data_IF_150187442174
#
_entry.id   IF_150187442174
#
_cell.length_a   1.000
_cell.length_b   1.000
_cell.length_c   1.000
_cell.angle_alpha   90.00
_cell.angle_beta   90.00
_cell.angle_gamma   90.00
#
_symmetry.space_group_name_H-M   'P 1'
#
loop_
_entity.id
_entity.type
_entity.pdbx_description
1 polymer ?
#
# COMPACT_ATOMS: atom_id res chain seq x y z
N UNK A 1 2.84 -0.95 0.19
CA UNK A 1 2.34 -0.38 1.47
C UNK A 1 1.84 -0.71 2.69
N UNK A 2 1.55 -0.26 3.40
CA UNK A 2 1.28 -0.79 5.16
C UNK A 2 -0.20 -0.97 5.34
N UNK A 3 -0.80 -2.09 6.10
CA UNK A 3 -1.73 -1.83 6.30
C UNK A 3 -1.69 -2.01 7.78
N UNK A 4 -3.04 -1.96 8.68
CA UNK A 4 -3.15 -1.81 9.88
C UNK A 4 -4.63 -2.11 9.98
N UNK A 5 -4.99 -2.47 11.56
CA UNK A 5 -6.29 -2.84 12.22
C UNK A 5 -6.85 -4.02 11.87
N UNK A 6 -6.02 -5.24 11.16
CA UNK A 6 -6.46 -6.13 11.64
C UNK A 6 -5.86 -7.04 12.76
N UNK A 7 -7.14 -7.87 12.92
CA UNK A 7 -6.94 -8.61 14.90
C UNK A 7 -6.26 -9.71 14.48
N UNK A 8 -5.26 -9.98 14.05
CA UNK A 8 -4.19 -10.97 13.90
C UNK A 8 -3.35 -10.55 14.31
N UNK A 9 -2.50 -11.96 14.76
CA UNK A 9 -1.29 -12.02 15.32
C UNK A 9 -0.36 -12.24 14.29
N UNK A 10 1.11 -11.54 14.66
CA UNK A 10 1.92 -12.45 13.43
C UNK A 10 2.22 -13.48 13.29
N UNK A 11 1.50 -14.37 12.51
CA UNK A 11 1.74 -16.02 12.14
C UNK A 11 2.04 -16.29 10.68
N UNK A 12 2.68 -17.72 10.64
CA UNK A 12 2.99 -17.83 9.05
C UNK A 12 1.23 -18.07 8.40
N UNK A 13 0.28 -18.43 9.42
CA UNK A 13 -1.06 -18.94 8.84
C UNK A 13 -1.60 -17.54 8.57
N UNK A 14 -1.30 -16.51 9.33
CA UNK A 14 -1.97 -15.28 9.29
C UNK A 14 -1.50 -14.54 7.91
N UNK A 15 -0.54 -14.47 8.45
CA UNK A 15 0.19 -13.87 6.53
C UNK A 15 -0.67 -14.40 5.77
N UNK A 16 -0.90 -15.53 5.59
CA UNK A 16 -1.38 -16.29 4.04
C UNK A 16 -2.97 -16.09 4.33
N UNK A 17 -3.65 -15.58 5.33
CA UNK A 17 -4.58 -15.03 5.64
C UNK A 17 -4.82 -13.52 5.24
N UNK A 18 -3.72 -12.43 5.55
CA UNK A 18 -3.61 -11.33 4.97
C UNK A 18 -3.22 -11.17 3.48
N UNK A 19 -2.53 -11.59 2.68
CA UNK A 19 -1.88 -12.18 1.24
C UNK A 19 -3.48 -12.62 0.70
N UNK A 20 -4.18 -13.52 0.76
CA UNK A 20 -5.58 -13.38 0.61
C UNK A 20 -6.35 -12.67 -0.02
N UNK A 21 -6.32 -11.88 1.49
CA UNK A 21 -7.44 -10.64 1.83
C UNK A 21 -7.10 -10.19 1.00
N UNK A 22 -6.02 -9.38 0.91
CA UNK A 22 -5.10 -8.42 -0.31
C UNK A 22 -5.44 -8.76 -2.25
N UNK A 23 -5.03 -9.71 -1.80
CA UNK A 23 -5.17 -10.28 -3.45
C UNK A 23 -6.09 -10.46 -3.84
N UNK A 24 -7.46 -11.12 -3.10
CA UNK A 24 -8.79 -10.99 -3.59
C UNK A 24 -9.37 -9.80 -3.77
N UNK A 25 -8.95 -8.89 -2.88
CA UNK A 25 -9.28 -7.66 -2.82
C UNK A 25 -9.15 -6.89 -3.85
N UNK A 26 -7.90 -6.69 -4.26
CA UNK A 26 -7.48 -6.16 -5.67
C UNK A 26 -7.82 -6.74 -7.20
N UNK A 27 -7.66 -7.97 -6.63
CA UNK A 27 -8.45 -8.79 -8.56
C UNK A 27 -9.84 -8.36 -8.66
N UNK A 28 -10.71 -8.61 -7.62
CA UNK A 28 -11.86 -7.61 -7.66
C UNK A 28 -12.06 -6.50 -8.02
N UNK A 29 -11.24 -5.63 -7.33
CA UNK A 29 -11.46 -4.22 -7.23
C UNK A 29 -12.29 -3.39 -8.54
N UNK A 30 -12.96 -2.88 -8.79
CA UNK A 30 -13.57 -2.60 -10.14
C UNK A 30 -12.33 -0.80 -10.74
N UNK A 31 -11.75 -0.21 -9.49
CA UNK A 31 -11.14 1.22 -9.90
C UNK A 31 -9.61 0.08 -10.46
N UNK A 32 -9.13 -0.65 -10.02
CA UNK A 32 -8.06 -1.28 -10.16
C UNK A 32 -8.00 -2.41 -11.63
N UNK A 33 -8.68 -2.99 -11.66
CA UNK A 33 -9.29 -3.86 -13.19
C UNK A 33 -9.77 -2.22 -14.10
N UNK A 34 -10.45 -0.84 -14.02
CA UNK A 34 -10.25 -0.37 -14.89
C UNK A 34 -9.06 0.24 -15.46
N UNK A 35 -7.93 0.57 -13.92
CA UNK A 35 -6.51 1.13 -14.06
C UNK A 35 -6.24 0.03 -14.62
N UNK A 36 -6.11 -1.13 -15.05
CA UNK A 36 -5.22 -1.94 -16.01
C UNK A 36 -5.53 -2.12 -17.27
N UNK A 37 -7.01 -1.95 -17.41
CA UNK A 37 -7.22 -1.49 -18.85
C UNK A 37 -6.82 -0.39 -19.52
N UNK A 38 -6.79 0.62 -18.77
CA UNK A 38 -6.50 1.93 -19.44
C UNK A 38 -5.02 2.06 -19.74
N UNK A 39 -4.00 1.00 -18.77
CA UNK A 39 -2.68 1.32 -19.02
C UNK A 39 -2.11 -0.10 -19.75
N UNK A 40 -2.78 -0.84 -20.26
CA UNK A 40 -2.40 -2.36 -20.92
C UNK A 40 -0.79 -1.55 -21.92
N UNK A 41 -1.11 -0.93 -22.49
CA UNK A 41 0.45 -0.69 -23.24
C UNK A 41 1.63 -0.38 -22.19
N UNK A 42 1.19 0.55 -21.54
CA UNK A 42 2.27 0.51 -20.76
C UNK A 42 3.15 -0.37 -19.22
N UNK A 43 2.49 -1.56 -19.21
CA UNK A 43 2.27 -2.91 -18.81
C UNK A 43 4.01 -3.20 -18.86
N UNK A 44 3.92 -4.07 -17.74
CA UNK A 44 5.60 -4.93 -17.38
C UNK A 44 5.79 -5.84 -18.76
N UNK A 45 6.41 -5.86 -19.71
CA UNK A 45 6.63 -6.85 -20.39
C UNK A 45 5.76 -8.39 -20.43
N UNK A 46 6.27 -8.83 -19.16
CA UNK A 46 5.91 -10.06 -18.37
C UNK A 46 4.74 -10.07 -18.15
N UNK A 47 3.59 -9.27 -17.94
CA UNK A 47 2.35 -9.07 -17.30
C UNK A 47 1.36 -9.35 -19.36
N UNK A 48 2.11 -8.81 -20.32
CA UNK A 48 1.69 -9.11 -21.50
C UNK A 48 1.30 -10.01 -22.59
N UNK A 49 1.86 -11.34 -21.67
CA UNK A 49 1.40 -12.84 -21.87
C UNK A 49 0.13 -13.37 -21.16
N UNK A 50 -0.24 -12.41 -20.44
CA UNK A 50 -1.80 -12.91 -20.11
C UNK A 50 -3.14 -12.08 -20.79
N UNK A 51 -4.18 -12.32 -20.50
CA UNK A 51 -5.12 -11.53 -21.11
C UNK A 51 -5.67 -10.64 -20.38
N UNK A 52 -6.20 -9.61 -20.35
CA UNK A 52 -6.44 -8.62 -19.86
C UNK A 52 -7.47 -8.91 -18.20
N UNK A 53 -7.91 -9.40 -18.74
CA UNK A 53 -8.72 -10.09 -17.28
C UNK A 53 -8.43 -11.10 -16.59
N UNK A 54 -6.64 -11.36 -16.64
CA UNK A 54 -5.78 -12.55 -16.29
C UNK A 54 -4.99 -11.45 -15.42
N UNK A 55 -4.88 -10.46 -15.79
CA UNK A 55 -3.83 -9.30 -15.37
C UNK A 55 -4.04 -8.90 -13.84
N UNK A 56 -4.79 -8.56 -13.52
CA UNK A 56 -4.88 -8.34 -11.68
C UNK A 56 -4.83 -9.85 -11.17
N UNK A 57 -4.97 -10.88 -11.34
CA UNK A 57 -4.91 -11.93 -10.47
C UNK A 57 -3.41 -12.56 -10.76
N UNK A 58 -2.63 -12.11 -11.48
CA UNK A 58 -1.36 -12.58 -11.79
C UNK A 58 -0.49 -11.70 -10.91
N UNK A 59 -1.15 -9.78 -10.79
CA UNK A 59 -0.06 -9.23 -9.90
C UNK A 59 -0.59 -9.43 -8.52
N UNK A 60 -2.08 -9.64 -8.41
CA UNK A 60 -2.39 -10.56 -6.37
C UNK A 60 -1.64 -11.65 -6.18
N UNK A 61 -1.48 -12.40 -7.54
CA UNK A 61 -0.14 -13.69 -6.76
C UNK A 61 0.83 -13.25 -6.77
N UNK A 62 1.54 -12.09 -7.29
CA UNK A 62 2.53 -11.90 -6.81
C UNK A 62 2.94 -11.16 -5.51
N UNK A 63 1.99 -11.45 -4.74
CA UNK A 63 1.96 -10.06 -2.92
C UNK A 63 2.60 -11.07 -2.45
N UNK A 64 4.08 -10.22 -1.47
CA UNK A 64 4.38 -10.56 -0.45
C UNK A 64 4.00 -10.05 0.34
N UNK A 65 3.66 -10.83 1.61
CA UNK A 65 3.26 -10.00 3.00
C UNK A 65 4.27 -10.32 4.35
N UNK A 66 4.34 -9.75 5.14
CA UNK A 66 5.36 -9.54 6.24
C UNK A 66 4.48 -8.67 7.42
N UNK A 67 4.74 -9.28 8.51
CA UNK A 67 4.72 -8.68 10.03
C UNK A 67 5.74 -8.26 10.06
N UNK A 68 5.44 -6.73 10.84
CA UNK A 68 6.23 -5.91 11.53
C UNK A 68 5.76 -5.74 13.11
N UNK A 69 6.53 -6.82 13.74
CA UNK A 69 6.16 -6.71 15.00
C UNK A 69 6.86 -5.25 15.70
N UNK A 70 6.07 -4.18 16.19
CA UNK A 70 6.07 -2.92 16.69
C UNK A 70 6.21 -3.10 18.42
N UNK A 71 6.71 -2.42 18.96
CA UNK A 71 6.41 -1.84 20.46
C UNK A 71 4.82 -1.87 20.60
N UNK A 72 4.06 -0.88 20.00
CA UNK A 72 2.69 -0.69 19.85
C UNK A 72 1.45 -1.77 20.09
N UNK A 73 1.00 -1.90 20.42
CA UNK A 73 -0.51 -2.85 20.33
C UNK A 73 -0.99 -3.24 18.76
N UNK A 74 -0.54 -2.41 18.19
CA UNK A 74 -0.82 -2.81 16.74
C UNK A 74 -0.01 -3.33 15.96
N UNK A 75 -0.49 -4.37 15.48
CA UNK A 75 -0.16 -5.28 14.40
C UNK A 75 0.29 -4.35 13.08
N UNK A 76 1.15 -4.54 12.44
CA UNK A 76 1.44 -3.79 10.93
C UNK A 76 1.70 -4.32 10.16
N UNK A 77 1.61 -4.65 9.59
CA UNK A 77 1.49 -5.68 7.92
C UNK A 77 2.09 -4.95 6.86
N UNK A 78 3.57 -4.98 5.99
CA UNK A 78 3.72 -4.88 5.23
C UNK A 78 3.70 -5.96 4.25
N UNK A 79 2.64 -4.95 3.05
CA UNK A 79 2.48 -5.40 2.05
C UNK A 79 3.53 -5.03 0.71
N UNK A 80 4.07 -6.04 -0.28
CA UNK A 80 4.84 -5.95 -1.38
C UNK A 80 4.09 -6.67 -2.54
N UNK A 81 3.71 -5.53 -3.17
CA UNK A 81 2.80 -6.01 -4.77
C UNK A 81 4.01 -5.54 -5.77
N UNK A 82 4.25 -6.61 -6.70
CA UNK A 82 4.77 -6.64 -7.93
C UNK A 82 4.96 -5.24 -8.71
N UNK A 83 5.43 -4.39 -9.10
CA UNK A 83 5.14 -3.31 -9.67
C UNK A 83 4.66 -3.71 -10.96
N UNK A 84 2.92 -3.07 -11.52
CA UNK A 84 2.65 -3.70 -12.37
C UNK A 84 3.45 -3.10 -13.87
N UNK A 85 3.50 -1.63 -13.90
CA UNK A 85 4.89 -1.06 -14.65
C UNK A 85 6.15 -0.82 -14.61
N UNK A 86 6.67 -0.11 -15.45
CA UNK A 86 8.07 0.35 -14.77
C UNK A 86 8.14 2.08 -15.11
N UNK A 87 7.13 2.62 -15.59
CA UNK A 87 6.63 4.32 -15.03
C UNK A 87 6.69 4.16 -13.92
N UNK A 88 7.43 5.27 -13.17
CA UNK A 88 6.86 6.03 -11.90
C UNK A 88 6.26 6.54 -12.03
N UNK A 89 5.37 7.14 -12.65
CA UNK A 89 4.08 8.01 -12.33
C UNK A 89 3.25 7.08 -12.34
N UNK A 90 3.05 6.00 -13.45
CA UNK A 90 1.97 4.96 -13.60
C UNK A 90 2.15 3.67 -12.32
N UNK A 91 3.23 3.62 -11.66
CA UNK A 91 3.35 3.03 -10.01
C UNK A 91 3.42 3.40 -9.00
N UNK A 92 3.24 4.81 -8.75
CA UNK A 92 2.93 5.73 -7.81
C UNK A 92 1.43 6.01 -8.07
N UNK A 93 0.68 6.27 -8.87
CA UNK A 93 -0.87 5.99 -9.66
C UNK A 93 -1.58 4.59 -8.83
N UNK A 94 -1.15 3.27 -9.47
CA UNK A 94 -0.81 2.45 -8.93
C UNK A 94 -1.23 2.02 -7.58
N UNK A 95 -0.09 2.75 -6.39
CA UNK A 95 -0.01 2.80 -5.47
C UNK A 95 -1.03 3.32 -4.75
N UNK A 96 -1.33 4.61 -5.09
CA UNK A 96 -2.30 5.41 -4.80
C UNK A 96 -3.93 4.91 -4.73
N UNK A 97 -4.09 4.14 -5.44
CA UNK A 97 -5.18 3.34 -5.54
C UNK A 97 -5.38 2.45 -4.94
N UNK A 98 -4.47 1.45 -4.75
CA UNK A 98 -4.02 0.16 -3.96
C UNK A 98 -4.37 0.54 -2.38
N UNK A 99 -3.68 2.02 -2.06
CA UNK A 99 -3.79 2.27 -0.86
C UNK A 99 -5.07 3.20 -0.51
N UNK A 100 -6.50 3.18 -1.51
CA UNK A 100 -8.13 3.86 -1.17
C UNK A 100 -8.98 2.77 -1.12
N UNK A 101 -8.13 1.71 -1.27
CA UNK A 101 -8.97 0.60 -0.83
C UNK A 101 -8.95 0.14 0.18
N UNK A 102 -10.21 -0.23 1.15
CA UNK A 102 -10.35 -0.72 2.29
C UNK A 102 -10.46 -2.20 2.10
N UNK A 103 -9.35 -3.00 2.80
CA UNK A 103 -9.53 -4.71 2.74
C UNK A 103 -9.98 -5.05 3.65
N UNK A 104 -10.91 -5.45 3.85
CA UNK A 104 -12.61 -5.90 4.71
C UNK A 104 -12.39 -7.33 4.70
N UNK A 105 -12.17 -8.13 5.97
CA UNK A 105 -12.36 -9.21 6.47
C UNK A 105 -13.09 -9.83 7.59
N UNK A 106 -13.29 -10.64 7.81
CA UNK A 106 -13.72 -11.31 9.23
C UNK A 106 -12.95 -11.52 10.51
N UNK A 107 -11.93 -10.67 10.08
CA UNK A 107 -10.42 -10.51 10.95
C UNK A 107 -10.38 -8.93 11.31
N UNK A 108 -11.29 -8.42 11.12
CA UNK A 108 -11.88 -6.78 11.30
C UNK A 108 -11.02 -6.61 9.51
N UNK A 109 -10.73 -4.94 9.33
CA UNK A 109 -10.61 -3.54 8.45
C UNK A 109 -8.66 -3.56 7.96
N UNK A 110 -8.53 -4.10 7.12
CA UNK A 110 -6.80 -3.57 7.03
C UNK A 110 -7.29 -2.45 6.14
N UNK A 111 -6.62 -1.45 6.94
CA UNK A 111 -6.33 0.34 6.35
C UNK A 111 -4.89 0.49 5.71
N UNK A 112 -4.90 1.13 4.96
CA UNK A 112 -3.32 1.55 4.48
C UNK A 112 -3.82 2.59 5.12
N UNK A 113 -2.01 2.69 5.66
CA UNK A 113 -1.77 4.15 6.10
C UNK A 113 -1.14 4.62 4.68
N UNK A 114 -1.53 6.17 5.08
CA UNK A 114 -1.12 7.29 4.47
C UNK A 114 -0.01 7.37 4.09
N UNK A 115 1.20 7.05 5.21
CA UNK A 115 2.76 7.45 4.88
C UNK A 115 2.90 5.73 5.39
N UNK A 116 3.64 5.46 4.12
CA UNK A 116 4.49 4.15 4.56
C UNK A 116 5.49 3.97 5.78
N UNK A 117 5.38 3.06 6.77
CA UNK A 117 6.14 2.96 7.41
C UNK A 117 7.72 3.27 7.30
N UNK A 118 8.14 4.21 8.12
CA UNK A 118 9.65 4.07 7.50
C UNK A 118 10.46 3.93 9.04
N UNK A 119 11.59 3.27 9.26
CA UNK A 119 12.26 3.48 10.42
C UNK A 119 12.88 5.08 10.54
N UNK A 120 13.36 5.45 11.74
CA UNK A 120 13.37 6.89 11.59
C UNK A 120 15.05 7.09 12.03
N UNK A 121 15.77 5.64 11.86
CA UNK A 121 17.30 6.00 11.79
C UNK A 121 17.91 5.52 10.36
N UNK A 122 17.22 4.71 9.70
CA UNK A 122 18.14 4.31 8.36
C UNK A 122 16.59 4.82 7.32
N UNK A 123 15.80 5.17 7.58
CA UNK A 123 14.92 5.32 6.56
C UNK A 123 14.14 4.44 5.68
N UNK A 124 14.61 3.00 5.90
CA UNK A 124 14.37 1.91 5.42
C UNK A 124 12.83 1.40 5.65
N UNK A 125 12.32 0.50 5.36
CA UNK A 125 10.79 0.43 5.33
C UNK A 125 10.85 -0.79 5.90
N UNK A 126 11.50 -1.85 5.80
CA UNK A 126 11.43 -3.37 6.00
C UNK A 126 11.53 -3.61 7.80
N UNK A 127 11.73 -2.66 8.68
CA UNK A 127 11.73 -3.06 10.09
C UNK A 127 11.69 -1.98 11.13
N UNK A 128 10.93 -1.64 12.36
CA UNK A 128 10.50 -0.70 12.86
C UNK A 128 12.42 -0.24 13.28
N UNK A 129 11.83 1.22 14.11
CA UNK A 129 13.65 2.07 14.22
C UNK A 129 14.28 1.07 15.50
N UNK A 130 13.16 0.80 16.27
CA UNK A 130 13.51 -0.31 17.53
C UNK A 130 14.60 -2.03 16.91
N UNK A 131 14.27 -2.01 15.67
CA UNK A 131 14.92 -3.22 15.44
C UNK A 131 15.84 -2.91 14.01
N UNK A 132 16.22 -1.75 14.11
CA UNK A 132 17.15 -1.13 13.34
C UNK A 132 18.58 -1.78 13.53
N UNK A 133 19.09 -2.64 12.24
CA UNK A 133 20.52 -2.94 12.39
C UNK A 133 21.38 -1.82 12.52
N UNK A 134 21.15 -0.31 11.71
CA UNK A 134 21.82 0.70 11.96
C UNK A 134 21.87 1.77 13.83
N UNK A 135 22.43 0.50 14.64
CA UNK A 135 22.26 1.37 15.93
C UNK A 135 22.61 2.37 16.31
N UNK A 136 24.05 3.13 15.71
CA UNK A 136 24.43 3.83 15.69
C UNK A 136 24.75 4.72 14.33
N UNK A 137 24.36 5.33 14.04
CA UNK A 137 24.25 6.96 13.13
C UNK A 137 25.60 7.75 13.44
N UNK A 138 27.29 6.88 13.56
CA UNK A 138 28.24 7.59 13.78
C UNK A 138 28.20 9.02 13.29
N UNK A 139 28.35 10.01 14.56
CA UNK A 139 28.28 11.85 14.47
C UNK A 139 27.13 12.25 14.66
N UNK A 140 26.11 11.56 14.39
CA UNK A 140 24.48 12.36 14.34
C UNK A 140 23.95 12.26 16.34
N UNK A 141 24.27 11.16 17.02
CA UNK A 141 23.69 11.43 18.58
C UNK A 141 25.37 10.84 19.22
N UNK A 142 26.53 11.48 19.54
CA UNK A 142 27.27 11.40 20.89
C UNK A 142 26.79 12.05 21.50
N UNK A 143 25.86 11.88 22.01
CA UNK A 143 25.55 12.28 24.14
C UNK A 143 26.30 11.35 24.90
N UNK A 144 27.55 10.80 24.31
CA UNK A 144 28.15 9.96 25.27
C UNK A 144 29.10 11.65 26.15
N UNK A 145 28.48 11.32 27.37
CA UNK A 145 29.27 12.37 28.40
C UNK A 145 30.76 12.08 28.64
N UNK A 146 31.36 10.59 28.36
CA UNK A 146 32.13 10.18 28.62
C UNK A 146 32.84 10.27 27.57
N UNK A 147 33.93 11.11 27.00
CA UNK A 147 34.88 10.77 25.66
C UNK A 147 35.81 9.91 25.72
N UNK A 148 36.19 8.80 26.70
CA UNK A 148 37.29 7.91 26.82
C UNK A 148 37.01 6.65 26.47
N UNK A 149 36.45 6.17 25.45
CA UNK A 149 36.83 5.12 24.82
C UNK A 149 37.24 5.41 23.38
N UNK A 150 38.43 5.48 23.10
CA UNK A 150 39.47 5.73 21.60
C UNK A 150 38.92 5.01 21.16
N UNK A 151 38.89 4.94 19.99
CA UNK A 151 38.21 4.14 18.86
C UNK A 151 39.55 3.17 18.54
N UNK A 152 39.15 2.16 19.03
CA UNK A 152 39.80 0.64 18.59
C UNK A 152 40.20 0.51 17.19
N UNK A 153 40.52 1.87 15.95
CA UNK A 153 40.57 0.79 14.38
C UNK A 153 41.43 0.07 14.61
N UNK A 154 41.04 -0.70 14.16
CA UNK A 154 42.15 -2.09 13.58
C UNK A 154 42.71 -1.48 12.15
N UNK A 155 43.70 -0.55 12.79
CA UNK A 155 44.86 -0.35 11.31
C UNK A 155 44.96 -2.06 10.78
N UNK A 156 44.26 -1.89 9.17
CA UNK A 156 44.92 -3.18 8.50
C UNK A 156 46.57 -2.72 8.18
N UNK A 157 47.23 -2.89 8.67
CA UNK A 157 49.07 -2.36 7.98
C UNK A 157 48.93 -3.40 6.66
N UNK A 158 48.88 -2.68 5.74
CA UNK A 158 49.88 -3.45 4.84
C UNK A 158 50.47 -1.77 3.84
N UNK A 159 52.13 -2.67 3.89
CA UNK A 159 52.76 -1.45 3.95
C UNK A 159 52.96 -2.21 2.76
N UNK A 160 53.47 -0.78 1.42
CA UNK A 160 54.25 -0.57 0.53
C UNK A 160 54.83 0.54 0.39
N UNK A 161 55.87 1.08 0.50
CA UNK A 161 56.62 2.53 0.51
C UNK A 161 57.00 3.17 -1.20
N UNK A 162 57.20 4.02 -1.05
CA UNK A 162 56.74 5.41 -1.70
C UNK A 162 57.37 5.75 -2.64
N UNK A 163 56.65 6.51 -3.95
CA UNK A 163 57.29 7.06 -4.72
C UNK A 163 57.08 8.28 -5.11
N UNK A 164 57.36 9.26 -5.07
CA UNK A 164 57.25 11.00 -5.60
C UNK A 164 56.83 11.12 -6.73
N UNK A 165 55.91 12.36 -6.71
CA UNK A 165 56.38 13.01 -8.27
C UNK A 165 55.26 13.57 -8.22
N UNK A 166 55.23 15.57 -7.78
CA UNK A 166 54.87 16.69 -7.99
C UNK A 166 53.61 16.46 -8.70
N UNK A 167 52.64 17.09 -9.52
CA UNK A 167 52.29 17.78 -10.25
C UNK A 167 50.74 18.45 -9.55
N UNK A 168 50.38 19.85 -10.00
CA UNK A 168 49.76 20.71 -9.41
C UNK A 168 48.14 20.49 -9.85
N UNK A 169 47.65 21.21 -9.56
CA UNK A 169 46.56 22.29 -9.30
C UNK A 169 45.21 21.62 -10.07
N UNK A 170 44.33 21.15 -9.60
CA UNK A 170 42.86 21.11 -10.26
C UNK A 170 41.63 20.77 -9.49
N UNK A 171 41.57 21.36 -8.56
CA UNK A 171 40.36 21.52 -7.25
C UNK A 171 39.91 22.80 -6.94
N UNK A 172 40.16 24.02 -7.03
CA UNK A 172 39.81 25.33 -6.65
C UNK A 172 38.19 24.76 -6.64
N UNK A 173 37.67 25.13 -5.37
CA UNK A 173 36.40 24.71 -5.38
C UNK A 173 35.66 26.04 -4.70
N UNK A 174 35.07 26.76 -5.54
CA UNK A 174 34.58 27.80 -5.71
C UNK A 174 33.75 27.99 -4.28
N UNK A 175 34.02 29.04 -3.24
CA UNK A 175 33.14 29.47 -2.45
C UNK A 175 31.33 29.75 -2.35
N UNK A 176 30.90 28.84 -2.26
CA UNK A 176 29.42 29.08 -2.09
C UNK A 176 28.79 29.87 -1.37
N UNK A 177 28.27 31.10 -1.90
CA UNK A 177 27.85 32.17 -1.29
C UNK A 177 26.45 31.92 -0.85
N UNK A 178 25.46 30.90 -0.50
CA UNK A 178 23.97 30.32 -1.03
C UNK A 178 23.64 31.24 0.77
N UNK A 179 23.56 32.85 0.79
CA UNK A 179 22.26 33.59 1.69
C UNK A 179 21.34 33.30 1.41
N UNK A 180 20.78 32.28 2.34
CA UNK A 180 18.97 31.57 2.63
C UNK A 180 18.78 33.16 2.54
N UNK A 181 18.03 34.03 1.78
CA UNK A 181 16.69 34.78 1.93
C UNK A 181 15.55 34.40 2.69
N UNK A 182 15.39 34.81 3.79
CA UNK A 182 14.63 34.45 5.32
C UNK A 182 13.28 34.30 3.82
N UNK A 183 12.61 33.41 4.10
CA UNK A 183 11.07 33.02 3.92
C UNK A 183 10.45 34.03 4.99
N UNK A 184 9.81 35.33 4.52
CA UNK A 184 8.12 35.86 5.22
C UNK A 184 7.15 34.71 5.37
N UNK A 185 6.89 34.48 6.18
CA UNK A 185 5.92 33.75 6.63
C UNK A 185 4.45 34.75 6.19
N UNK A 186 3.85 34.64 5.53
CA UNK A 186 2.16 35.38 4.84
C UNK A 186 1.35 35.24 6.10
N UNK A 187 0.96 35.68 6.98
CA UNK A 187 0.11 35.82 8.19
C UNK A 187 -1.14 35.26 7.12
N UNK A 188 -1.73 34.37 8.22
CA UNK A 188 -3.04 34.12 7.92
C UNK A 188 -4.49 35.12 7.69
N UNK A 189 -5.19 35.41 7.48
CA UNK A 189 -6.85 36.31 7.50
C UNK A 189 -7.76 35.35 7.06
N UNK A 190 -8.06 35.19 8.79
CA UNK A 190 -9.88 34.97 8.76
C UNK A 190 -10.57 35.56 8.10
N UNK A 191 -11.42 35.07 7.33
CA UNK A 191 -13.09 35.55 7.09
C UNK A 191 -13.64 34.64 7.37
N UNK A 192 -14.50 34.57 8.69
CA UNK A 192 -15.56 33.50 8.54
C UNK A 192 -17.23 34.82 7.68
N UNK A 193 -17.75 33.65 7.01
CA UNK A 193 -18.94 34.25 6.84
C UNK A 193 -19.89 32.68 7.46
N UNK A 194 -20.53 32.76 8.21
CA UNK A 194 -21.76 31.51 8.67
C UNK A 194 -22.87 31.70 7.96
N UNK A 195 -23.32 30.96 6.72
CA UNK A 195 -24.52 31.60 6.50
C UNK A 195 -25.43 30.71 6.93
N UNK A 196 -25.57 30.10 7.76
CA UNK A 196 -27.06 29.34 8.79
C UNK A 196 -28.54 29.78 7.92
N UNK A 197 -28.78 28.50 6.91
CA UNK A 197 -29.68 28.46 6.37
C UNK A 197 -30.66 27.41 7.07
N UNK A 198 -31.42 27.29 8.17
CA UNK A 198 -32.68 26.92 8.97
C UNK A 198 -33.89 26.22 7.59
N UNK A 199 -33.60 25.21 7.62
CA UNK A 199 -34.45 24.49 6.74
C UNK A 199 -35.71 23.68 8.03
N UNK A 200 -36.68 23.84 7.77
CA UNK A 200 -38.04 23.51 8.68
C UNK A 200 -38.03 22.00 8.96
N UNK A 201 -39.00 21.43 10.04
CA UNK A 201 -39.01 20.58 10.50
C UNK A 201 -40.50 20.06 9.78
N UNK A 202 -40.67 19.08 8.68
CA UNK A 202 -41.56 18.08 8.73
C UNK A 202 -41.24 16.40 8.69
N UNK A 203 -41.28 16.01 9.88
CA UNK A 203 -42.87 15.13 9.82
C UNK A 203 -42.96 14.07 8.73
N UNK A 204 -43.10 12.68 9.36
CA UNK A 204 -43.29 11.70 8.40
C UNK A 204 -42.10 10.61 9.50
N UNK A 205 -42.21 9.49 9.70
CA UNK A 205 -43.41 8.46 10.55
C UNK A 205 -43.78 7.39 9.37
N UNK A 206 -43.04 6.60 8.94
CA UNK A 206 -43.75 5.59 8.12
C UNK A 206 -42.67 4.78 8.28
N UNK A 207 -42.15 3.39 9.27
CA UNK A 207 -43.25 2.00 8.79
C UNK A 207 -42.65 1.45 7.70
N UNK A 208 -41.40 0.19 7.61
CA UNK A 208 -41.58 -1.32 7.05
C UNK A 208 -40.55 -0.84 5.60
N UNK A 209 -40.18 -2.16 5.36
CA UNK A 209 -38.97 -2.27 4.00
C UNK A 209 -39.40 -2.59 2.92
N UNK A 210 -38.49 -2.24 1.76
CA UNK A 210 -39.34 -2.62 0.62
C UNK A 210 -38.74 -4.26 0.52
N UNK A 211 -39.97 -4.91 0.21
CA UNK A 211 -39.90 -6.59 -0.26
C UNK A 211 -39.81 -5.98 -2.21
N UNK A 212 -38.52 -6.35 -2.85
CA UNK A 212 -38.45 -6.39 -3.95
C UNK A 212 -38.96 -7.58 -4.11
N UNK A 213 -40.03 -7.55 -5.32
CA UNK A 213 -40.96 -8.46 -5.95
C UNK A 213 -40.18 -7.77 -7.24
N UNK A 214 -39.73 -8.84 -7.70
CA UNK A 214 -39.20 -9.06 -9.37
C UNK A 214 -40.47 -9.31 -10.58
N UNK A 215 -40.83 -8.69 -11.34
CA UNK A 215 -41.58 -8.99 -12.15
C UNK A 215 -41.08 -9.97 -13.12
N UNK A 216 -42.15 -11.19 -13.63
CA UNK A 216 -41.84 -12.32 -13.96
C UNK A 216 -41.83 -11.69 -15.73
N UNK A 217 -40.83 -11.57 -16.57
CA UNK A 217 -40.57 -11.48 -17.60
C UNK A 217 -41.69 -12.29 -18.64
N UNK A 218 -42.40 -12.03 -19.16
CA UNK A 218 -43.09 -12.21 -20.19
C UNK A 218 -42.34 -12.42 -21.77
N UNK A 219 -41.56 -13.82 -21.49
CA UNK A 219 -40.94 -14.01 -22.80
C UNK A 219 -41.56 -14.91 -23.47
N UNK A 220 -42.05 -14.36 -25.35
CA UNK A 220 -43.07 -15.20 -25.90
C UNK A 220 -41.96 -16.44 -26.64
N UNK A 221 -42.37 -17.20 -26.57
CA UNK A 221 -41.81 -18.39 -26.62
C UNK A 221 -42.47 -18.87 -28.67
N UNK A 222 -41.09 -18.74 -29.43
CA UNK A 222 -41.10 -19.43 -30.64
C UNK A 222 -39.62 -20.25 -30.40
N UNK A 223 -40.62 -21.55 -30.53
CA UNK A 223 -39.82 -22.95 -31.04
C UNK A 223 -38.46 -22.94 -30.89
N UNK A 224 -37.60 -23.43 -29.69
CA UNK A 224 -37.25 -25.20 -29.96
C UNK A 224 -36.78 -25.31 -28.84
N UNK A 225 -37.17 -26.77 -28.15
CA UNK A 225 -37.23 -27.67 -26.90
C UNK A 225 -35.78 -27.84 -27.26
N UNK A 226 -34.74 -27.17 -25.95
CA UNK A 226 -33.94 -27.87 -25.54
C UNK A 226 -34.05 -27.87 -24.31
N UNK A 227 -33.37 -29.15 -23.32
CA UNK A 227 -33.67 -29.26 -21.89
C UNK A 227 -33.12 -28.25 -20.85
N UNK A 228 -33.76 -27.61 -20.55
CA UNK A 228 -33.15 -26.26 -19.73
C UNK A 228 -33.00 -26.71 -18.78
N UNK A 229 -31.72 -27.19 -18.37
CA UNK A 229 -31.59 -27.49 -16.82
C UNK A 229 -31.09 -26.30 -15.93
N UNK A 230 -32.21 -25.65 -14.97
CA UNK A 230 -31.84 -24.64 -14.10
C UNK A 230 -30.83 -25.33 -13.26
N UNK A 231 -29.87 -24.41 -13.01
CA UNK A 231 -28.58 -24.39 -11.76
C UNK A 231 -29.06 -23.12 -10.67
N UNK A 232 -29.65 -23.40 -9.62
CA UNK A 232 -29.92 -22.67 -8.72
C UNK A 232 -28.22 -22.72 -8.18
N UNK A 233 -27.67 -21.83 -7.45
CA UNK A 233 -26.58 -21.51 -6.79
C UNK A 233 -26.74 -21.09 -5.74
N UNK A 234 -26.36 -21.62 -4.75
CA UNK A 234 -26.41 -21.10 -2.84
C UNK A 234 -24.82 -20.82 -2.30
N UNK A 235 -24.25 -19.67 -2.41
CA UNK A 235 -22.93 -19.80 -1.46
C UNK A 235 -23.56 -19.71 -0.05
N UNK A 236 -22.75 -20.93 1.23
CA UNK A 236 -22.84 -21.03 2.16
C UNK A 236 -21.18 -21.35 2.48
N UNK A 237 -20.02 -21.03 3.68
CA UNK A 237 -19.18 -21.32 3.95
C UNK A 237 -18.39 -21.57 3.22
N UNK A 238 -17.86 -20.79 1.93
CA UNK A 238 -16.72 -20.76 0.93
C UNK A 238 -17.17 -22.39 -0.03
N UNK A 239 -18.43 -22.75 0.37
CA UNK A 239 -18.53 -24.07 -0.82
C UNK A 239 -20.16 -24.16 -1.66
N UNK A 240 -19.47 -23.99 -3.14
CA UNK A 240 -21.04 -23.99 -4.07
C UNK A 240 -21.46 -25.09 -3.57
N UNK A 241 -22.49 -25.14 -3.27
CA UNK A 241 -23.58 -26.61 -3.60
C UNK A 241 -24.43 -26.22 -5.23
N UNK A 242 -24.35 -27.14 -5.82
CA UNK A 242 -25.04 -27.18 -6.95
C UNK A 242 -26.12 -28.00 -7.01
N UNK A 243 -27.58 -27.51 -6.76
CA UNK A 243 -28.57 -28.46 -6.78
C UNK A 243 -28.98 -28.29 -8.37
N UNK A 244 -29.47 -29.70 -8.54
CA UNK A 244 -29.56 -29.86 -9.96
C UNK A 244 -31.86 -30.35 -9.72
N UNK A 245 -32.37 -29.75 -9.73
CA UNK A 245 -33.78 -29.75 -9.76
C UNK A 245 -34.32 -30.50 -11.10
#
# INVERSE_FOLDING_TARGET
MTLSSFLLEPSKENKAIVKDIVANTLEHTPTIIEWFNRHQVNLHSRLNLYTTIDIPCRVASSIEVCALESSSPQIVWCIYIYTPTLDVKLTAEFTALAKEIQYASIYGYGNAKRTDFQCGLCQGRDHPTITCPIKAIHGFFNNNPNPSLANTTQEFMSSASPRTNDDNTLFDIPKNNNQSQGHQTLRTMQAEDEEVVAVDKASQNRRYPPTFLIPPNTLSTNGRSADMTVFAFSQINNHFIVYRS
#
